data_IF_192343181880
#
_entry.id   IF_192343181880
#
_cell.length_a   1.000
_cell.length_b   1.000
_cell.length_c   1.000
_cell.angle_alpha   90.00
_cell.angle_beta   90.00
_cell.angle_gamma   90.00
#
_symmetry.space_group_name_H-M   'P 1'
#
loop_
_entity.id
_entity.type
_entity.pdbx_description
1 polymer ?
#
# COMPACT_ATOMS: atom_id res chain seq x y z
N UNK A 1 -17.33 0.47 1.26
CA UNK A 1 -16.93 -0.90 0.24
C UNK A 1 -17.39 -1.86 0.07
N UNK A 2 -18.63 -2.95 0.94
CA UNK A 2 -18.62 -4.25 1.00
C UNK A 2 -19.77 -3.90 -0.47
N UNK A 3 -20.71 -3.56 -0.29
CA UNK A 3 -21.63 -3.79 -1.52
C UNK A 3 -20.71 -3.94 -2.95
N UNK A 4 -19.73 -3.42 -3.24
CA UNK A 4 -19.02 -3.52 -4.30
C UNK A 4 -18.10 -4.85 -4.34
N UNK A 5 -18.02 -5.75 -3.64
CA UNK A 5 -17.51 -7.05 -3.22
C UNK A 5 -18.81 -7.85 -3.46
N UNK A 6 -19.93 -7.64 -2.41
CA UNK A 6 -21.01 -8.26 -2.94
C UNK A 6 -21.42 -8.67 -4.65
N UNK A 7 -21.51 -7.41 -5.48
CA UNK A 7 -21.69 -6.98 -6.50
C UNK A 7 -20.70 -8.22 -7.34
N UNK A 8 -19.37 -8.25 -7.07
CA UNK A 8 -18.27 -9.21 -7.79
C UNK A 8 -18.34 -10.29 -7.70
N UNK A 9 -19.08 -11.17 -6.47
CA UNK A 9 -19.36 -12.48 -6.21
C UNK A 9 -20.44 -12.91 -6.29
N UNK A 10 -21.60 -11.90 -6.67
CA UNK A 10 -22.86 -12.28 -6.66
C UNK A 10 -22.68 -12.34 -7.92
N UNK A 11 -22.53 -13.25 -9.11
CA UNK A 11 -22.64 -13.16 -10.61
C UNK A 11 -23.73 -13.32 -11.11
N UNK A 12 -24.51 -14.22 -9.98
CA UNK A 12 -26.07 -14.25 -10.28
C UNK A 12 -27.31 -13.05 -10.14
N UNK A 13 -27.10 -11.90 -9.63
CA UNK A 13 -27.57 -11.02 -9.38
C UNK A 13 -28.71 -11.58 -8.53
N UNK A 14 -28.48 -12.70 -7.53
CA UNK A 14 -29.67 -13.59 -6.72
C UNK A 14 -30.16 -12.66 -5.77
N UNK A 15 -29.64 -11.82 -5.25
CA UNK A 15 -29.36 -10.33 -4.22
C UNK A 15 -29.14 -11.47 -3.01
N UNK A 16 -28.73 -12.72 -3.30
CA UNK A 16 -28.62 -13.97 -2.02
C UNK A 16 -27.27 -14.38 -2.12
N UNK A 17 -25.99 -14.00 -1.25
CA UNK A 17 -25.03 -14.73 -1.51
C UNK A 17 -24.91 -16.37 -1.23
N UNK A 18 -24.67 -17.27 -1.82
CA UNK A 18 -24.14 -18.52 -1.31
C UNK A 18 -23.21 -18.72 -0.25
N UNK A 19 -23.03 -19.84 0.51
CA UNK A 19 -22.40 -20.11 1.27
C UNK A 19 -20.53 -19.89 0.79
N UNK A 20 -20.09 -20.15 -0.47
CA UNK A 20 -19.12 -20.56 -1.23
C UNK A 20 -19.00 -19.33 -1.53
N UNK A 21 -19.54 -18.35 -2.11
CA UNK A 21 -19.84 -16.67 -2.38
C UNK A 21 -19.32 -15.68 -0.81
N UNK A 22 -19.73 -16.05 -0.10
CA UNK A 22 -19.43 -15.97 1.35
C UNK A 22 -18.09 -16.34 1.96
N UNK A 23 -17.68 -17.24 1.54
CA UNK A 23 -16.59 -18.00 1.71
C UNK A 23 -14.53 -17.05 0.67
N UNK A 24 -15.81 -16.92 -0.16
CA UNK A 24 -14.88 -15.86 -1.39
C UNK A 24 -14.42 -14.54 -1.07
N UNK A 25 -15.11 -13.82 -0.48
CA UNK A 25 -15.26 -12.39 0.26
C UNK A 25 -14.87 -12.37 1.42
N UNK A 26 -14.73 -13.66 2.28
CA UNK A 26 -13.90 -13.39 3.26
C UNK A 26 -12.52 -13.96 2.74
N UNK A 27 -12.21 -14.76 1.90
CA UNK A 27 -11.13 -14.95 2.10
C UNK A 27 -9.97 -13.86 1.25
N UNK A 28 -11.12 -13.23 0.32
CA UNK A 28 -10.27 -11.61 -0.62
C UNK A 28 -9.81 -10.85 0.77
N UNK A 29 -11.00 -10.65 1.43
CA UNK A 29 -10.48 -9.70 2.69
C UNK A 29 -10.21 -9.97 3.62
N UNK A 30 -9.69 -10.78 3.96
CA UNK A 30 -8.16 -12.23 4.69
C UNK A 30 -7.29 -11.35 3.96
N UNK A 31 -6.85 -11.66 3.00
CA UNK A 31 -5.42 -11.31 1.90
C UNK A 31 -4.96 -9.83 1.42
N UNK A 32 -6.46 -8.97 1.65
CA UNK A 32 -6.54 -7.61 1.42
C UNK A 32 -5.82 -7.16 3.27
N UNK A 33 -6.32 -7.81 3.93
CA UNK A 33 -5.89 -6.84 5.50
C UNK A 33 -4.64 -7.72 5.39
N UNK A 34 -3.78 -9.04 5.46
CA UNK A 34 -2.65 -9.33 5.44
C UNK A 34 -1.81 -8.52 4.58
N UNK A 35 -2.07 -8.05 3.39
CA UNK A 35 -1.49 -7.18 2.69
C UNK A 35 -1.03 -5.82 3.16
N UNK A 36 -2.21 -5.52 3.58
CA UNK A 36 -1.82 -3.96 4.24
C UNK A 36 -1.03 -4.20 5.74
N UNK A 37 -1.29 -5.19 6.37
CA UNK A 37 -0.59 -5.49 7.27
C UNK A 37 0.72 -5.05 7.14
N UNK A 38 1.00 -5.95 6.13
CA UNK A 38 2.73 -6.35 5.47
C UNK A 38 3.57 -4.79 4.96
N UNK A 39 2.59 -4.00 4.37
CA UNK A 39 2.75 -2.87 3.58
C UNK A 39 3.05 -1.81 4.58
N UNK A 40 2.41 -1.68 5.57
CA UNK A 40 2.31 -0.71 7.37
C UNK A 40 3.30 -1.39 7.60
N UNK A 41 4.11 -2.78 7.83
CA UNK A 41 5.49 -3.14 8.60
C UNK A 41 6.40 -2.07 7.69
N UNK A 42 6.54 -2.29 6.60
CA UNK A 42 7.47 -1.91 5.09
C UNK A 42 7.49 -0.43 5.83
N UNK A 43 6.06 0.32 5.60
CA UNK A 43 5.90 1.77 5.91
C UNK A 43 6.93 2.22 6.93
N UNK A 44 6.61 1.43 8.30
CA UNK A 44 7.69 1.68 9.66
C UNK A 44 9.27 1.37 9.57
N UNK A 45 9.66 0.26 8.46
CA UNK A 45 10.70 0.64 8.22
C UNK A 45 11.65 1.55 7.54
N UNK A 46 10.83 2.55 6.91
CA UNK A 46 11.47 3.47 6.44
C UNK A 46 11.22 4.75 7.36
N UNK A 47 9.66 4.94 7.59
CA UNK A 47 9.61 5.70 8.89
C UNK A 47 10.50 5.64 10.14
N UNK A 48 11.77 5.98 10.17
CA UNK A 48 12.53 5.30 11.30
C UNK A 48 12.24 6.29 12.67
N UNK A 49 11.96 7.19 12.26
CA UNK A 49 12.36 8.68 12.91
C UNK A 49 10.43 9.01 13.62
N UNK A 50 9.72 7.60 13.34
CA UNK A 50 8.49 7.71 13.74
C UNK A 50 7.56 8.91 13.83
N UNK A 51 7.91 9.73 12.46
CA UNK A 51 7.16 11.21 12.01
C UNK A 51 5.42 11.11 11.65
N UNK A 52 5.28 9.66 11.23
CA UNK A 52 3.79 9.01 10.63
C UNK A 52 4.29 9.63 8.76
N UNK A 53 5.23 10.07 8.44
CA UNK A 53 5.52 10.50 6.69
C UNK A 53 7.31 9.61 6.34
N UNK A 54 7.22 9.54 5.50
CA UNK A 54 8.90 9.19 4.66
C UNK A 54 9.24 10.59 4.12
N UNK A 55 10.15 10.84 4.83
CA UNK A 55 11.00 11.86 3.96
C UNK A 55 12.33 10.78 3.35
N UNK A 56 12.85 12.67 2.71
CA UNK A 56 13.80 12.04 1.52
C UNK A 56 14.88 11.55 2.51
N UNK A 57 15.19 12.18 3.94
CA UNK A 57 16.03 11.47 4.52
C UNK A 57 15.70 10.01 5.02
N UNK A 58 14.54 9.81 5.31
CA UNK A 58 14.27 8.36 5.87
C UNK A 58 14.72 7.28 4.42
N UNK A 59 14.35 7.90 3.46
CA UNK A 59 14.39 6.54 2.08
C UNK A 59 16.07 6.50 1.62
N UNK A 60 16.70 7.49 2.10
CA UNK A 60 18.41 7.69 1.53
C UNK A 60 18.91 6.81 2.50
N UNK A 61 18.58 7.12 3.90
CA UNK A 61 18.80 6.14 4.85
C UNK A 61 18.49 4.64 4.83
N UNK A 62 17.63 4.14 3.78
CA UNK A 62 17.47 3.10 4.01
C UNK A 62 18.09 2.32 2.68
N UNK A 63 18.48 3.20 1.65
CA UNK A 63 18.94 3.14 0.08
C UNK A 63 20.70 2.81 0.74
N UNK A 64 20.79 3.49 1.37
CA UNK A 64 22.56 3.19 2.20
C UNK A 64 22.39 1.53 2.56
N UNK A 65 21.40 1.68 3.81
CA UNK A 65 21.60 0.31 4.78
C UNK A 65 21.16 -0.59 3.49
N UNK A 66 20.44 -0.66 2.96
CA UNK A 66 20.64 -1.68 1.62
C UNK A 66 21.32 -1.85 1.15
N UNK A 67 22.67 -0.96 0.55
CA UNK A 67 23.44 -0.78 0.00
C UNK A 67 23.09 -0.59 -1.64
N UNK A 68 21.92 0.01 -1.43
CA UNK A 68 21.72 0.52 -3.32
C UNK A 68 21.97 1.81 -3.31
N UNK A 69 23.27 2.11 -3.92
CA UNK A 69 23.68 3.64 -4.22
C UNK A 69 22.65 4.67 -5.02
N UNK A 70 21.44 5.12 -4.54
CA UNK A 70 20.75 5.76 -5.12
C UNK A 70 21.30 6.88 -4.68
N UNK A 71 20.86 8.07 -5.95
CA UNK A 71 21.44 9.29 -6.11
C UNK A 71 20.22 9.96 -5.67
N UNK A 72 20.86 11.26 -4.82
CA UNK A 72 20.08 12.67 -4.33
C UNK A 72 18.63 12.12 -5.60
N UNK A 73 18.85 12.67 -6.59
CA UNK A 73 17.86 12.71 -7.96
C UNK A 73 17.09 11.69 -7.99
N UNK A 74 17.30 10.47 -7.98
CA UNK A 74 16.11 8.81 -8.15
C UNK A 74 15.73 8.98 -6.63
N UNK A 75 16.02 9.32 -5.36
CA UNK A 75 14.92 9.33 -4.20
C UNK A 75 14.23 10.48 -4.52
N UNK A 76 14.75 11.89 -4.69
CA UNK A 76 13.71 13.24 -4.89
C UNK A 76 12.80 12.54 -6.30
N UNK A 77 12.84 11.76 -7.27
CA UNK A 77 12.06 11.05 -8.44
C UNK A 77 11.26 10.33 -7.26
N UNK A 78 11.18 9.21 -6.66
CA UNK A 78 10.67 8.30 -5.73
C UNK A 78 9.50 9.09 -4.65
N UNK A 79 10.15 9.96 -4.20
CA UNK A 79 9.33 10.69 -3.32
C UNK A 79 8.15 11.92 -4.43
N UNK A 80 8.46 12.50 -5.48
CA UNK A 80 8.02 13.16 -6.04
C UNK A 80 6.78 12.19 -6.96
N UNK A 81 6.48 11.33 -7.05
CA UNK A 81 6.34 10.17 -7.74
C UNK A 81 4.64 9.04 -6.71
N UNK A 82 5.21 9.56 -5.16
CA UNK A 82 4.43 8.87 -4.85
C UNK A 82 3.49 9.79 -3.52
N UNK A 83 4.05 11.33 -3.77
CA UNK A 83 3.52 12.32 -2.99
C UNK A 83 2.82 12.95 -3.83
N UNK A 84 1.28 12.86 -3.43
CA UNK A 84 0.26 13.60 -4.17
C UNK A 84 -0.73 14.92 -3.56
N UNK A 85 0.05 14.88 -2.34
CA UNK A 85 -0.56 16.77 -1.63
C UNK A 85 0.42 17.26 -2.02
N UNK A 86 1.68 17.20 -2.86
CA UNK A 86 2.72 17.84 -2.76
C UNK A 86 3.60 18.68 -1.47
N UNK A 87 3.60 17.48 -0.91
CA UNK A 87 4.14 18.26 1.08
C UNK A 87 5.49 18.09 0.76
N UNK A 88 5.90 17.01 0.00
CA UNK A 88 7.17 16.20 0.18
C UNK A 88 7.81 15.87 0.50
N UNK A 89 6.64 14.83 1.22
CA UNK A 89 7.28 13.58 2.11
C UNK A 89 5.33 12.77 1.74
N UNK A 90 5.84 11.76 1.96
CA UNK A 90 5.20 10.30 1.64
C UNK A 90 4.41 10.38 3.06
N UNK A 91 3.12 10.09 2.63
CA UNK A 91 1.87 9.74 3.93
C UNK A 91 1.89 8.50 3.70
N UNK A 92 1.35 7.18 4.85
CA UNK A 92 0.54 5.84 4.67
C UNK A 92 -0.09 5.64 3.86
N UNK A 93 -1.26 6.73 3.36
CA UNK A 93 -2.53 6.66 2.50
C UNK A 93 -1.65 6.42 0.80
N UNK A 94 -0.42 7.68 0.85
CA UNK A 94 0.02 7.65 -0.42
C UNK A 94 0.87 6.44 -0.62
N UNK A 95 1.58 6.08 0.29
CA UNK A 95 2.22 5.06 0.53
C UNK A 95 1.74 3.52 -0.07
N UNK A 96 0.44 3.00 0.94
CA UNK A 96 -0.20 2.52 0.53
C UNK A 96 -0.74 2.41 -1.03
N UNK A 97 -1.18 3.66 -1.42
CA UNK A 97 -1.48 3.25 -3.36
C UNK A 97 -0.46 3.13 -4.08
N UNK A 98 1.16 3.56 -3.65
CA UNK A 98 2.15 3.15 -4.54
C UNK A 98 2.19 1.83 -4.41
N UNK A 99 2.38 1.06 -3.26
CA UNK A 99 2.45 -0.08 -2.59
C UNK A 99 1.56 -1.21 -3.36
N UNK A 100 0.20 -0.72 -3.17
CA UNK A 100 -0.77 -1.52 -4.34
C UNK A 100 -1.06 -1.80 -5.67
N UNK A 101 -0.49 -0.45 -6.29
CA UNK A 101 0.12 -0.51 -7.76
C UNK A 101 1.16 -0.76 -8.21
N UNK A 102 1.75 -1.22 -7.08
CA UNK A 102 3.39 -2.13 -8.08
C UNK A 102 3.21 -3.31 -7.78
N UNK A 103 2.51 -4.10 -6.65
CA UNK A 103 2.06 -5.26 -6.17
C UNK A 103 1.53 -5.51 -7.35
N UNK A 104 0.58 -4.91 -8.17
CA UNK A 104 -0.39 -6.06 -9.20
C UNK A 104 0.65 -6.21 -10.47
N UNK A 105 0.86 -7.30 -10.30
CA UNK A 105 1.45 -7.99 -11.45
C UNK A 105 0.48 -9.09 -11.90
#
# INVERSE_FOLDING_TARGET
EIKKLIHQVDKARAGQLSFDDFVQVIYSKLSEKDCKEEIMKAFKLFDNDQTGKITFENLQQIAEDLGEGLTDEEVSEMINEADLDGDGSVDQDEFYRIMKKTSLY
#
